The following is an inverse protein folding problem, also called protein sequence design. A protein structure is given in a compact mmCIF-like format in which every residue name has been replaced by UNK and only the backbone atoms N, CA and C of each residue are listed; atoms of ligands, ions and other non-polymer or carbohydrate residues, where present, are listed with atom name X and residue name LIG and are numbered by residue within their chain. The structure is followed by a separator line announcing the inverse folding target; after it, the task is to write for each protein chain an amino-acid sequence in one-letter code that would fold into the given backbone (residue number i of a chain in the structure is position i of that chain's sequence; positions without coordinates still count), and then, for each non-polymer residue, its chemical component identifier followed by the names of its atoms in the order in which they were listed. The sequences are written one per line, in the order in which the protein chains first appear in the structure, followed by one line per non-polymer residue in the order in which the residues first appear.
data_IF_106276027551
#
_entry.id   IF_106276027551
#
_cell.length_a   1.000
_cell.length_b   1.000
_cell.length_c   1.000
_cell.angle_alpha   90.00
_cell.angle_beta   90.00
_cell.angle_gamma   90.00
#
_symmetry.space_group_name_H-M   'P 1'
#
loop_
_entity.id
_entity.type
_entity.pdbx_description
1 polymer ?
#
# COMPACT_ATOMS: atom_id res chain seq x y z
N UNK A 1 -7.15 -16.09 32.65
CA UNK A 1 -5.66 -15.44 32.56
C UNK A 1 -6.15 -14.04 32.38
N UNK A 2 -6.31 -13.04 33.35
CA UNK A 2 -6.88 -11.74 33.42
C UNK A 2 -5.49 -11.19 32.45
N UNK A 3 -6.18 -10.39 31.39
CA UNK A 3 -5.59 -9.64 30.52
C UNK A 3 -5.88 -8.20 31.31
N UNK A 4 -4.98 -8.16 31.92
CA UNK A 4 -4.62 -6.67 32.78
C UNK A 4 -4.21 -5.89 31.47
N UNK A 5 -5.34 -5.02 31.21
CA UNK A 5 -5.15 -3.86 30.22
C UNK A 5 -4.30 -2.86 30.37
N UNK A 6 -2.80 -3.04 30.12
CA UNK A 6 -2.12 -2.45 30.26
C UNK A 6 -2.16 -0.79 29.61
N UNK A 7 -2.52 -0.27 30.99
CA UNK A 7 -2.81 1.41 30.41
C UNK A 7 -1.44 2.29 30.65
N UNK A 8 -1.24 3.06 30.15
CA UNK A 8 -0.37 3.81 30.17
C UNK A 8 -0.30 5.85 29.60
N UNK A 9 -0.33 6.23 30.81
CA UNK A 9 0.03 7.96 30.92
C UNK A 9 0.80 8.45 29.46
N UNK A 10 0.21 9.46 29.62
CA UNK A 10 0.83 10.86 27.86
C UNK A 10 2.17 10.68 28.61
N UNK A 11 2.94 10.70 30.10
CA UNK A 11 4.75 10.59 30.17
C UNK A 11 4.94 9.38 29.52
N UNK A 12 4.21 8.17 29.67
CA UNK A 12 4.88 6.39 29.12
C UNK A 12 5.15 6.60 28.09
N UNK A 13 4.34 6.57 27.02
CA UNK A 13 3.88 7.19 25.55
C UNK A 13 4.88 7.96 25.16
N UNK A 14 5.42 9.01 25.38
CA UNK A 14 5.95 10.05 25.61
C UNK A 14 7.85 9.75 25.68
N UNK A 15 7.92 8.90 26.17
CA UNK A 15 9.21 7.93 26.71
C UNK A 15 9.25 6.87 25.52
N UNK A 16 8.07 6.04 25.13
CA UNK A 16 8.52 5.02 24.65
C UNK A 16 8.08 5.14 23.01
N UNK A 17 7.84 6.35 22.12
CA UNK A 17 8.14 6.75 20.99
C UNK A 17 9.21 8.01 20.70
N UNK A 18 9.96 8.49 22.16
CA UNK A 18 11.19 9.11 22.28
C UNK A 18 10.13 10.34 21.46
N UNK A 19 9.30 10.73 22.03
CA UNK A 19 8.50 12.42 21.48
C UNK A 19 8.30 12.79 22.82
N UNK A 20 8.64 14.47 22.73
CA UNK A 20 7.52 15.13 23.98
C UNK A 20 6.21 14.71 24.32
N UNK A 21 5.77 15.03 25.59
CA UNK A 21 4.74 14.73 25.92
C UNK A 21 3.68 16.06 25.84
N UNK A 22 4.08 17.16 25.17
CA UNK A 22 3.02 18.07 24.53
C UNK A 22 2.42 17.47 23.10
N UNK A 23 3.65 16.85 22.29
CA UNK A 23 3.47 16.40 21.30
C UNK A 23 2.39 14.97 21.12
N UNK A 24 2.00 14.56 21.94
CA UNK A 24 1.41 13.39 22.49
C UNK A 24 0.45 13.83 22.39
N UNK A 25 -0.21 15.19 23.48
CA UNK A 25 -1.57 15.31 23.96
C UNK A 25 -1.70 16.01 22.53
N UNK A 26 -1.38 16.68 21.64
CA UNK A 26 -1.33 17.52 20.36
C UNK A 26 -1.93 16.58 19.82
N UNK A 27 -1.46 15.24 19.13
CA UNK A 27 -1.95 14.41 18.21
C UNK A 27 -3.15 13.46 18.83
N UNK A 28 -3.20 13.23 19.73
CA UNK A 28 -4.16 12.58 21.08
C UNK A 28 -5.45 13.28 20.32
N UNK A 29 -5.14 14.79 20.63
CA UNK A 29 -6.14 15.81 20.44
C UNK A 29 -7.02 15.99 19.34
N UNK A 30 -5.87 16.11 17.91
CA UNK A 30 -5.91 15.73 16.52
C UNK A 30 -7.15 14.73 16.45
N UNK A 31 -7.07 13.41 16.55
CA UNK A 31 -6.87 12.29 16.91
C UNK A 31 -8.36 12.05 17.40
N UNK A 32 -8.82 12.69 18.38
CA UNK A 32 -10.46 13.15 19.58
C UNK A 32 -11.03 13.92 18.14
N UNK A 33 -10.22 15.14 17.54
CA UNK A 33 -11.74 15.76 16.22
C UNK A 33 -12.05 15.40 15.46
N UNK A 34 -11.19 14.17 14.69
CA UNK A 34 -11.22 13.46 13.98
C UNK A 34 -12.49 12.10 14.15
N UNK A 35 -12.59 12.54 15.61
CA UNK A 35 -13.88 10.78 15.77
C UNK A 35 -13.20 10.00 16.64
N UNK A 36 -11.92 9.80 16.69
CA UNK A 36 -11.11 8.60 18.28
C UNK A 36 -11.69 8.57 19.44
N UNK A 37 -11.88 7.68 20.07
CA UNK A 37 -11.71 8.35 21.29
C UNK A 37 -10.90 6.99 22.13
N UNK A 38 -10.14 7.89 23.04
CA UNK A 38 -8.99 7.79 24.26
C UNK A 38 -9.87 6.98 25.39
N UNK A 39 -9.68 6.19 26.08
CA UNK A 39 -10.12 5.98 27.20
C UNK A 39 -9.59 6.97 28.29
N UNK A 40 -10.39 7.02 29.40
CA UNK A 40 -10.19 8.19 30.19
C UNK A 40 -10.57 7.65 31.54
N UNK A 41 -9.79 8.19 32.24
CA UNK A 41 -9.71 7.52 34.28
C UNK A 41 -11.07 8.62 34.67
N UNK A 42 -11.27 8.38 35.69
CA UNK A 42 -12.10 8.58 36.62
C UNK A 42 -12.05 10.29 36.89
N UNK A 43 -10.98 10.41 36.99
CA UNK A 43 -9.86 12.26 37.00
C UNK A 43 -10.17 12.78 35.39
N UNK A 44 -10.45 12.43 34.65
CA UNK A 44 -10.57 12.80 33.25
C UNK A 44 -8.99 12.27 32.20
N UNK A 45 -8.16 12.00 32.90
CA UNK A 45 -7.18 12.06 32.24
C UNK A 45 -7.03 10.41 31.32
N UNK A 46 -6.57 11.66 29.77
CA UNK A 46 -6.88 10.13 29.03
C UNK A 46 -5.45 8.69 29.44
N UNK A 47 -5.83 7.44 28.84
CA UNK A 47 -5.38 6.96 29.25
C UNK A 47 -5.40 5.73 27.59
N UNK A 48 -3.91 5.57 27.43
CA UNK A 48 -3.29 4.81 26.05
C UNK A 48 -3.06 3.77 26.36
N UNK A 49 -3.99 2.34 25.32
CA UNK A 49 -4.11 1.62 25.08
C UNK A 49 -2.81 1.18 24.18
N UNK A 50 -2.45 0.13 24.42
CA UNK A 50 -1.12 -0.28 23.26
C UNK A 50 -1.78 -0.09 21.67
N UNK A 51 -2.47 -0.23 21.22
CA UNK A 51 -3.22 0.48 19.79
C UNK A 51 -3.11 1.40 19.96
N UNK A 52 -3.97 2.33 20.86
CA UNK A 52 -3.47 3.69 20.51
C UNK A 52 -2.00 4.18 20.77
N UNK A 53 -0.64 3.73 21.17
CA UNK A 53 0.38 3.12 20.96
C UNK A 53 0.80 3.16 19.52
N UNK A 54 0.64 2.53 19.20
CA UNK A 54 0.73 1.77 17.80
C UNK A 54 -0.23 3.01 16.49
N UNK A 55 -1.11 3.44 16.89
CA UNK A 55 -1.34 4.73 16.23
C UNK A 55 -0.94 6.09 16.13
N UNK A 56 -0.17 6.15 17.47
CA UNK A 56 0.33 7.47 17.60
C UNK A 56 1.84 7.70 16.99
N UNK A 57 2.46 5.91 17.10
CA UNK A 57 3.70 5.68 16.56
C UNK A 57 3.48 5.88 15.04
N UNK A 58 2.10 5.72 14.40
CA UNK A 58 2.18 5.52 13.00
C UNK A 58 2.24 7.10 12.33
N UNK A 59 1.34 7.71 13.38
CA UNK A 59 1.25 9.17 13.16
C UNK A 59 2.68 9.73 13.27
N UNK A 60 3.28 9.66 14.03
CA UNK A 60 4.90 9.84 14.13
C UNK A 60 5.38 9.20 12.81
N UNK A 61 5.71 8.29 12.02
CA UNK A 61 6.55 7.73 11.56
C UNK A 61 5.71 8.65 9.79
N UNK A 62 4.65 8.92 9.62
CA UNK A 62 3.91 9.28 8.35
C UNK A 62 5.00 11.43 8.35
N UNK A 63 4.30 11.72 9.49
CA UNK A 63 5.18 12.99 9.93
C UNK A 63 6.77 13.12 9.17
N UNK A 64 7.31 12.08 9.54
CA UNK A 64 8.97 11.74 9.33
C UNK A 64 8.98 11.32 8.08
N UNK A 65 8.01 10.73 7.36
CA UNK A 65 8.05 10.84 5.80
C UNK A 65 7.74 12.04 5.02
N UNK A 66 7.53 12.78 5.62
CA UNK A 66 7.26 14.27 5.12
C UNK A 66 5.51 14.40 5.06
N UNK A 67 4.45 14.29 5.31
CA UNK A 67 3.35 14.10 4.97
C UNK A 67 2.77 15.31 5.79
N UNK A 68 1.90 15.85 5.69
CA UNK A 68 1.48 17.24 6.63
C UNK A 68 0.62 16.34 7.88
N UNK A 69 0.70 16.74 9.00
CA UNK A 69 -0.12 16.54 10.38
C UNK A 69 -1.43 16.20 10.16
N UNK A 70 -2.32 16.81 9.26
CA UNK A 70 -3.97 16.59 9.45
C UNK A 70 -4.21 15.27 8.48
N UNK A 71 -3.07 15.30 7.58
CA UNK A 71 -3.20 14.14 6.69
C UNK A 71 -3.11 12.70 7.50
N UNK A 72 -1.65 12.73 7.96
CA UNK A 72 -1.47 12.18 8.75
C UNK A 72 -2.41 11.31 9.79
N UNK A 73 -2.84 12.20 10.64
CA UNK A 73 -3.70 11.94 11.52
C UNK A 73 -5.37 11.45 10.76
N UNK A 74 -5.54 12.15 9.53
CA UNK A 74 -7.19 11.46 8.81
C UNK A 74 -6.42 9.92 8.44
N UNK A 75 -5.50 9.79 8.33
CA UNK A 75 -5.13 8.48 7.97
C UNK A 75 -5.14 7.63 8.67
N UNK A 76 -4.52 7.79 10.04
CA UNK A 76 -4.87 7.16 11.48
C UNK A 76 -6.22 7.54 11.65
N UNK A 77 -6.81 7.77 11.68
CA UNK A 77 -8.61 7.99 11.87
C UNK A 77 -9.56 6.98 11.11
N UNK A 78 -8.84 7.20 9.48
CA UNK A 78 -9.49 6.28 8.64
C UNK A 78 -9.23 4.79 8.89
N UNK A 79 -8.15 4.22 9.36
CA UNK A 79 -8.33 3.03 9.65
C UNK A 79 -8.67 2.08 10.84
N UNK A 80 -8.47 3.41 11.59
CA UNK A 80 -9.14 2.77 13.27
C UNK A 80 -10.94 2.87 13.01
N UNK A 81 -11.43 3.82 12.12
CA UNK A 81 -13.09 3.46 11.75
C UNK A 81 -13.16 2.16 10.79
N UNK A 82 -12.37 2.20 10.16
CA UNK A 82 -12.01 0.75 8.91
C UNK A 82 -12.28 -0.40 10.10
N UNK A 83 -11.29 -0.45 10.84
CA UNK A 83 -10.91 -1.99 11.82
C UNK A 83 -12.16 -2.08 13.01
N UNK A 84 -13.30 -0.45 13.45
CA UNK A 84 -14.28 -0.54 13.73
C UNK A 84 -15.39 -0.91 13.50
N UNK A 85 -15.39 -0.91 12.02
CA UNK A 85 -16.16 -1.22 10.81
C UNK A 85 -16.44 -2.66 10.69
N UNK A 86 -15.23 -3.47 10.49
CA UNK A 86 -15.24 -4.73 10.73
C UNK A 86 -15.57 -5.55 11.45
N UNK A 87 -15.58 -4.70 13.05
CA UNK A 87 -16.05 -5.35 14.08
C UNK A 87 -17.60 -5.03 14.60
N UNK A 88 -18.55 -4.47 14.22
CA UNK A 88 -19.61 -4.48 13.46
C UNK A 88 -20.49 -5.07 13.02
N UNK A 89 -21.44 -5.96 12.72
CA UNK A 89 -21.55 -7.03 12.08
C UNK A 89 -23.34 -6.23 11.46
N UNK A 90 -23.53 -4.91 11.38
CA UNK A 90 -25.03 -4.74 11.49
C UNK A 90 -24.70 -3.05 11.18
N UNK A 91 -24.13 -2.96 9.69
CA UNK A 91 -24.91 -2.33 8.36
C UNK A 91 -24.79 -2.90 7.32
N UNK A 92 -25.84 -3.07 6.60
CA UNK A 92 -26.29 -3.83 5.21
C UNK A 92 -25.02 -3.77 4.13
N UNK A 93 -24.21 -5.04 3.88
CA UNK A 93 -23.45 -5.08 2.73
C UNK A 93 -23.73 -5.12 1.16
N UNK A 94 -24.50 -4.47 0.90
CA UNK A 94 -25.24 -4.27 -0.62
C UNK A 94 -24.10 -3.27 -1.24
N UNK A 95 -24.26 -2.60 -0.47
CA UNK A 95 -23.30 -1.08 -1.09
C UNK A 95 -22.01 -1.28 -1.49
N UNK A 96 -21.30 -1.94 -0.08
CA UNK A 96 -20.17 -2.40 -0.20
C UNK A 96 -19.60 -3.58 -0.98
N UNK A 97 -20.13 -4.48 -1.39
CA UNK A 97 -19.93 -5.65 -2.26
C UNK A 97 -20.15 -5.22 -3.67
N UNK A 98 -20.48 -3.83 -3.90
CA UNK A 98 -20.78 -3.48 -5.44
C UNK A 98 -19.37 -2.60 -5.70
N UNK A 99 -18.88 -1.88 -4.94
CA UNK A 99 -17.61 -1.39 -5.10
C UNK A 99 -16.38 -1.96 -5.24
N UNK A 100 -16.41 -3.06 -4.31
CA UNK A 100 -15.13 -4.42 -3.83
C UNK A 100 -15.68 -4.84 -5.28
N UNK A 101 -16.59 -5.55 -5.95
CA UNK A 101 -16.88 -6.26 -7.58
C UNK A 101 -16.11 -5.05 -8.53
N UNK A 102 -16.66 -4.02 -8.97
CA UNK A 102 -16.04 -2.71 -9.50
C UNK A 102 -14.61 -2.89 -9.19
N UNK A 103 -14.20 -2.88 -8.31
CA UNK A 103 -12.75 -2.89 -7.94
C UNK A 103 -12.05 -4.01 -8.44
N UNK A 104 -12.57 -5.17 -8.38
CA UNK A 104 -11.94 -6.28 -9.20
C UNK A 104 -12.21 -6.46 -10.37
N UNK A 105 -13.08 -6.28 -10.83
CA UNK A 105 -13.17 -6.04 -12.13
C UNK A 105 -12.21 -5.44 -13.02
N UNK A 106 -11.95 -4.29 -12.50
CA UNK A 106 -11.29 -2.98 -13.12
C UNK A 106 -9.64 -3.71 -12.99
N UNK A 107 -9.81 -4.27 -12.05
CA UNK A 107 -7.89 -5.00 -11.91
C UNK A 107 -8.15 -6.29 -13.08
N UNK A 108 -8.80 -6.82 -13.19
CA UNK A 108 -9.18 -8.09 -14.02
C UNK A 108 -8.62 -7.38 -15.68
N UNK A 109 -9.91 -6.41 -15.85
CA UNK A 109 -9.95 -5.69 -16.81
C UNK A 109 -7.92 -5.46 -17.37
N UNK A 110 -7.82 -4.79 -16.28
CA UNK A 110 -6.28 -4.22 -16.24
C UNK A 110 -5.43 -5.36 -16.69
N UNK A 111 -5.18 -6.28 -15.97
CA UNK A 111 -4.32 -7.55 -16.34
C UNK A 111 -4.42 -8.27 -17.69
N UNK A 112 -5.43 -8.34 -17.95
CA UNK A 112 -6.13 -8.39 -19.26
C UNK A 112 -5.32 -7.71 -20.09
N UNK A 113 -5.44 -6.91 -20.19
CA UNK A 113 -4.40 -5.68 -20.86
C UNK A 113 -3.66 -5.83 -20.79
N UNK A 114 -2.42 -5.83 -19.89
CA UNK A 114 -1.12 -6.45 -19.54
C UNK A 114 -1.06 -7.56 -20.40
N UNK A 115 -1.62 -9.02 -20.26
CA UNK A 115 -1.48 -9.67 -20.92
C UNK A 115 -1.38 -9.38 -22.11
N UNK A 116 -2.43 -9.37 -22.56
CA UNK A 116 -2.49 -8.93 -24.42
C UNK A 116 -0.80 -8.16 -24.87
N UNK A 117 -0.82 -7.05 -24.35
CA UNK A 117 0.55 -6.59 -24.77
C UNK A 117 1.42 -7.17 -24.45
N UNK A 118 1.71 -8.08 -23.17
CA UNK A 118 2.88 -9.21 -23.35
C UNK A 118 2.70 -10.20 -25.00
N UNK A 119 1.63 -10.48 -24.98
CA UNK A 119 1.27 -11.80 -26.16
C UNK A 119 1.78 -11.08 -27.49
N UNK A 120 1.42 -9.82 -27.54
CA UNK A 120 2.15 -8.84 -28.86
C UNK A 120 3.34 -8.39 -28.89
N UNK A 121 3.87 -8.22 -27.72
CA UNK A 121 5.15 -8.42 -27.69
C UNK A 121 6.21 -9.27 -27.80
N UNK A 122 5.59 -10.57 -27.29
CA UNK A 122 6.40 -12.10 -27.98
C UNK A 122 6.05 -12.25 -29.36
N UNK A 123 4.87 -11.98 -29.95
CA UNK A 123 4.61 -12.24 -30.85
C UNK A 123 5.84 -11.49 -32.37
N UNK A 124 5.54 -9.98 -32.16
CA UNK A 124 6.79 -9.23 -32.80
C UNK A 124 8.03 -9.85 -32.18
N UNK A 125 8.60 -10.18 -31.39
CA UNK A 125 9.83 -10.59 -30.97
C UNK A 125 9.67 -11.84 -32.10
N UNK A 126 9.21 -12.79 -31.85
CA UNK A 126 9.79 -14.00 -32.75
C UNK A 126 9.14 -13.54 -33.91
N UNK A 127 8.53 -12.82 -34.33
CA UNK A 127 8.68 -12.20 -36.15
C UNK A 127 9.88 -12.03 -36.53
N UNK A 128 10.57 -10.98 -35.53
CA UNK A 128 11.90 -10.40 -35.68
C UNK A 128 13.10 -11.55 -35.49
N UNK A 129 12.75 -12.08 -34.67
CA UNK A 129 13.94 -13.28 -34.79
C UNK A 129 13.87 -13.91 -36.24
N UNK A 130 12.66 -14.40 -36.16
CA UNK A 130 12.49 -15.24 -37.47
C UNK A 130 12.93 -14.50 -38.99
N UNK A 131 12.60 -13.42 -39.24
CA UNK A 131 13.24 -12.50 -40.09
C UNK A 131 14.54 -12.12 -39.74
N UNK A 132 15.59 -12.10 -39.10
CA UNK A 132 16.94 -12.22 -38.34
C UNK A 132 17.81 -13.40 -39.01
N UNK A 133 16.88 -14.32 -38.70
CA UNK A 133 17.41 -15.96 -39.06
C UNK A 133 17.48 -15.74 -40.65
N UNK A 134 16.19 -15.68 -41.45
CA UNK A 134 16.30 -15.47 -42.88
C UNK A 134 17.31 -14.58 -43.52
N UNK A 135 17.34 -13.46 -43.39
CA UNK A 135 18.59 -12.51 -43.46
C UNK A 135 20.17 -12.84 -42.75
N UNK A 136 20.08 -13.69 -41.98
CA UNK A 136 21.62 -14.36 -41.80
C UNK A 136 21.42 -15.44 -42.97
N UNK A 137 20.44 -16.45 -43.45
CA UNK A 137 20.65 -17.03 -43.89
C UNK A 137 21.41 -17.03 -45.86
N UNK A 138 20.45 -15.72 -46.15
CA UNK A 138 20.82 -15.03 -47.47
C UNK A 138 22.04 -14.57 -47.51
N UNK A 139 22.47 -13.71 -46.22
CA UNK A 139 23.53 -13.10 -46.40
C UNK A 139 25.30 -15.01 -46.81
N UNK A 140 24.33 -15.70 -45.58
CA UNK A 140 25.87 -16.86 -45.76
C UNK A 140 25.46 -17.47 -47.31
N UNK A 141 24.37 -17.43 -48.04
CA UNK A 141 24.38 -18.03 -48.98
C UNK A 141 24.94 -17.34 -50.29
N UNK A 142 24.83 -15.95 -49.82
CA UNK A 142 25.23 -14.85 -50.75
C UNK A 142 27.00 -15.29 -50.80
N UNK A 143 27.41 -15.08 -50.01
CA UNK A 143 28.99 -15.18 -49.52
C UNK A 143 29.55 -16.51 -50.49
N UNK A 144 28.85 -17.70 -49.94
CA UNK A 144 28.39 -18.87 -50.52
C UNK A 144 29.58 -18.73 -52.30
N UNK A 145 28.27 -18.24 -52.66
CA UNK A 145 28.22 -18.38 -54.48
C UNK A 145 29.58 -17.68 -54.83
N UNK A 146 29.50 -16.57 -54.07
CA UNK A 146 31.07 -15.26 -54.49
C UNK A 146 32.11 -15.88 -53.98
N UNK A 147 32.81 -16.96 -52.95
CA UNK A 147 34.02 -17.51 -52.89
C UNK A 147 34.64 -18.17 -54.40
N UNK A 148 33.36 -19.10 -55.03
CA UNK A 148 33.76 -19.99 -55.99
C UNK A 148 34.54 -19.45 -56.82
N UNK A 149 33.88 -18.04 -57.56
CA UNK A 149 34.50 -17.31 -58.67
C UNK A 149 35.61 -16.65 -58.27
N UNK A 150 36.54 -16.25 -56.93
CA UNK A 150 37.83 -15.93 -56.69
C UNK A 150 38.87 -16.93 -57.34
N UNK A 151 38.31 -18.58 -57.44
CA UNK A 151 39.28 -19.15 -57.91
C UNK A 151 39.36 -19.91 -59.10
N UNK A 152 38.57 -18.56 -59.85
CA UNK A 152 38.63 -18.82 -61.62
C UNK A 152 39.64 -18.44 -62.04
#
# INVERSE_FOLDING_TARGET
MKNDSKVYSSKDVAKRLSIEPVTVRKYSQMLEEQGYSFKKDEKNWRQYSEDDIRFLEYACSLKSAGKSLNESINHVASLYRTSLSISQPDTSLHDDEDLLLQFVKNQEDFNKKLLEQIDQRDKNFTIAIQELQEAKKQIAAGKEKQWWQFWK
#
